data_IF_438518633941
#
_entry.id   IF_438518633941
#
_cell.length_a   1.000
_cell.length_b   1.000
_cell.length_c   1.000
_cell.angle_alpha   90.00
_cell.angle_beta   90.00
_cell.angle_gamma   90.00
#
_symmetry.space_group_name_H-M   'P 1'
#
loop_
_entity.id
_entity.type
_entity.pdbx_description
1 polymer ?
#
# COMPACT_ATOMS: atom_id res chain seq x y z
N UNK A 1 54.52 -14.30 -50.69
CA UNK A 1 53.69 -13.65 -50.88
C UNK A 1 52.69 -13.14 -50.36
N UNK A 2 53.70 -12.13 -49.52
CA UNK A 2 53.49 -10.79 -49.49
C UNK A 2 52.29 -10.11 -49.66
N UNK A 3 51.37 -9.39 -48.42
CA UNK A 3 51.91 -8.10 -47.88
C UNK A 3 51.63 -6.89 -48.56
N UNK A 4 50.49 -5.95 -48.16
CA UNK A 4 50.29 -4.70 -48.20
C UNK A 4 48.65 -4.44 -48.31
N UNK A 5 48.57 -3.48 -47.48
CA UNK A 5 48.28 -2.58 -46.94
C UNK A 5 47.64 -1.40 -48.01
N UNK A 6 46.86 -0.59 -47.91
CA UNK A 6 46.64 0.63 -48.35
C UNK A 6 45.28 0.82 -47.90
N UNK A 7 44.40 2.47 -48.17
CA UNK A 7 45.18 3.32 -47.08
C UNK A 7 43.64 4.26 -47.39
N UNK A 8 43.73 4.75 -45.92
CA UNK A 8 42.36 5.82 -45.65
C UNK A 8 42.18 6.85 -46.71
N UNK A 9 40.55 7.02 -46.32
CA UNK A 9 40.00 9.01 -46.22
C UNK A 9 39.12 9.01 -45.57
N UNK A 10 39.67 9.75 -44.02
CA UNK A 10 38.23 10.09 -43.35
C UNK A 10 37.63 11.06 -43.99
N UNK A 11 36.35 11.48 -43.13
CA UNK A 11 36.25 12.84 -43.15
C UNK A 11 34.31 12.73 -42.93
N UNK A 12 33.27 13.25 -41.90
CA UNK A 12 33.63 14.00 -40.84
C UNK A 12 32.32 13.97 -40.09
N UNK A 13 32.70 14.07 -39.05
CA UNK A 13 31.23 14.52 -37.97
C UNK A 13 29.66 13.64 -37.34
N UNK A 14 29.87 13.10 -36.78
CA UNK A 14 28.91 13.13 -35.93
C UNK A 14 29.55 12.54 -34.04
N UNK A 15 30.38 13.81 -33.80
CA UNK A 15 30.36 13.45 -32.44
C UNK A 15 29.61 14.62 -31.24
N UNK A 16 28.94 13.88 -30.38
CA UNK A 16 28.14 14.67 -29.49
C UNK A 16 26.92 13.90 -28.46
N UNK A 17 27.18 12.82 -28.44
CA UNK A 17 26.33 12.56 -26.77
C UNK A 17 27.30 11.00 -26.12
N UNK A 18 28.46 11.23 -25.56
CA UNK A 18 28.86 10.20 -24.50
C UNK A 18 30.21 10.73 -24.42
N UNK A 19 30.20 11.29 -23.14
CA UNK A 19 31.60 11.87 -22.66
C UNK A 19 31.18 11.99 -20.99
N UNK A 20 31.53 10.71 -20.45
CA UNK A 20 31.93 10.87 -19.15
C UNK A 20 31.28 11.45 -17.84
N UNK A 21 30.60 10.14 -16.71
CA UNK A 21 30.73 10.96 -15.71
C UNK A 21 30.11 10.22 -14.71
N UNK A 22 28.65 10.06 -14.93
CA UNK A 22 27.85 9.53 -14.08
C UNK A 22 27.93 7.62 -14.09
N UNK A 23 28.57 7.50 -12.64
CA UNK A 23 28.16 5.85 -12.14
C UNK A 23 26.76 5.96 -12.06
N UNK A 24 26.37 4.77 -12.34
CA UNK A 24 24.97 4.31 -11.79
C UNK A 24 24.74 4.57 -10.59
N UNK A 25 23.55 5.32 -9.99
CA UNK A 25 23.51 4.81 -8.46
C UNK A 25 23.96 4.19 -8.03
N UNK A 26 25.19 4.27 -7.24
CA UNK A 26 25.08 2.87 -5.71
C UNK A 26 23.88 2.58 -5.05
N UNK A 27 23.36 2.07 -5.52
CA UNK A 27 22.58 0.90 -4.06
C UNK A 27 22.58 1.52 -2.67
N UNK A 28 22.32 2.31 -2.60
CA UNK A 28 22.55 2.81 -1.03
C UNK A 28 21.96 1.56 -0.46
N UNK A 29 22.94 0.72 0.45
CA UNK A 29 22.65 -0.64 0.92
C UNK A 29 21.84 -0.31 2.08
N UNK A 30 20.60 -0.78 2.01
CA UNK A 30 19.31 -1.27 3.16
C UNK A 30 20.36 -2.20 3.84
N UNK A 31 20.18 -1.52 5.21
CA UNK A 31 21.27 -2.11 6.26
C UNK A 31 20.84 -3.75 6.52
N UNK A 32 21.93 -4.43 6.79
CA UNK A 32 22.33 -5.91 6.85
C UNK A 32 21.29 -6.31 7.94
N UNK A 33 20.35 -6.83 7.84
CA UNK A 33 20.28 -8.63 8.24
C UNK A 33 18.87 -9.05 7.50
N UNK A 34 19.02 -9.87 6.34
CA UNK A 34 18.16 -10.63 5.71
C UNK A 34 18.47 -11.97 5.04
N UNK A 35 18.27 -13.58 5.43
CA UNK A 35 17.94 -14.41 4.93
C UNK A 35 17.12 -15.62 5.96
N UNK A 36 16.46 -16.07 5.98
CA UNK A 36 16.03 -16.95 4.94
C UNK A 36 14.70 -16.65 3.46
N UNK A 37 15.30 -16.55 2.61
CA UNK A 37 14.46 -16.71 1.25
C UNK A 37 14.20 -14.66 1.43
N UNK A 38 15.25 -14.39 0.31
CA UNK A 38 14.82 -12.43 -0.16
C UNK A 38 13.60 -12.71 -0.73
N UNK A 39 13.27 -11.23 -0.05
CA UNK A 39 12.06 -11.14 -1.05
C UNK A 39 11.58 -10.89 -2.48
N UNK A 40 12.64 -10.51 -3.27
CA UNK A 40 12.84 -10.38 -4.65
C UNK A 40 12.58 -11.73 -5.00
N UNK A 41 13.26 -12.93 -4.25
CA UNK A 41 13.15 -14.63 -4.65
C UNK A 41 12.09 -14.86 -4.73
N UNK A 42 10.94 -14.64 -3.40
CA UNK A 42 10.07 -15.46 -2.97
C UNK A 42 8.93 -14.61 -3.80
N UNK A 43 8.62 -13.22 -4.50
CA UNK A 43 7.71 -12.89 -4.86
C UNK A 43 7.97 -13.52 -6.41
N UNK A 44 9.16 -13.60 -6.61
CA UNK A 44 9.21 -14.50 -8.05
C UNK A 44 8.37 -16.10 -8.28
N UNK A 45 8.94 -16.49 -7.01
CA UNK A 45 9.19 -18.13 -6.66
C UNK A 45 8.00 -18.83 -6.00
N UNK A 46 7.82 -18.52 -4.77
CA UNK A 46 6.38 -18.79 -3.88
C UNK A 46 4.87 -18.76 -4.86
N UNK A 47 4.61 -19.91 -4.60
CA UNK A 47 2.80 -20.26 -5.13
C UNK A 47 2.79 -20.35 -6.45
N UNK A 48 4.10 -20.42 -7.16
CA UNK A 48 4.41 -21.09 -8.52
C UNK A 48 4.58 -22.46 -8.92
N UNK A 49 3.14 -23.35 -8.10
CA UNK A 49 3.29 -24.87 -8.60
C UNK A 49 3.03 -25.14 -10.19
N UNK A 50 3.90 -25.95 -10.70
CA UNK A 50 4.04 -26.07 -11.90
C UNK A 50 3.21 -27.16 -12.24
N UNK A 51 1.87 -27.03 -12.77
CA UNK A 51 0.64 -27.97 -13.38
C UNK A 51 1.14 -28.45 -14.59
N UNK A 52 1.10 -29.96 -15.39
CA UNK A 52 1.54 -29.87 -16.48
C UNK A 52 2.87 -29.80 -17.26
N UNK A 53 3.88 -28.84 -16.54
CA UNK A 53 5.21 -28.18 -16.68
C UNK A 53 5.25 -26.80 -17.61
N UNK A 54 3.94 -26.02 -17.28
CA UNK A 54 3.86 -25.00 -17.14
C UNK A 54 5.22 -24.16 -16.33
N UNK A 55 5.52 -22.97 -17.36
CA UNK A 55 6.25 -21.85 -16.25
C UNK A 55 5.55 -21.07 -15.77
N UNK A 56 4.70 -20.63 -15.95
CA UNK A 56 3.11 -20.20 -15.54
C UNK A 56 2.00 -21.08 -15.33
N UNK A 57 1.26 -20.37 -13.85
CA UNK A 57 0.66 -21.23 -13.46
C UNK A 57 -0.87 -21.20 -14.47
N UNK A 58 -1.52 -22.28 -14.69
CA UNK A 58 -2.90 -21.61 -15.70
C UNK A 58 -3.81 -21.10 -14.40
N UNK A 59 -5.03 -20.59 -14.99
CA UNK A 59 -6.09 -19.72 -14.97
C UNK A 59 -7.19 -20.84 -14.98
N UNK A 60 -7.32 -21.38 -13.52
CA UNK A 60 -8.94 -22.33 -13.30
C UNK A 60 -9.85 -21.45 -13.12
N UNK A 61 -10.54 -22.09 -14.20
CA UNK A 61 -12.09 -20.77 -14.34
C UNK A 61 -13.16 -21.84 -13.59
N UNK A 62 -12.68 -23.17 -14.08
CA UNK A 62 -13.98 -23.97 -13.26
C UNK A 62 -14.46 -23.32 -11.70
N UNK A 63 -16.01 -23.45 -11.93
CA UNK A 63 -16.23 -23.06 -10.40
C UNK A 63 -16.40 -24.59 -9.87
N UNK A 64 -16.69 -25.77 -10.69
CA UNK A 64 -16.66 -27.00 -9.73
C UNK A 64 -15.67 -28.03 -9.95
N UNK A 65 -15.55 -29.05 -9.15
CA UNK A 65 -14.27 -30.15 -9.37
C UNK A 65 -14.88 -31.38 -9.13
N UNK A 66 -14.51 -32.43 -9.57
CA UNK A 66 -15.18 -33.56 -9.54
C UNK A 66 -14.97 -34.07 -7.34
N UNK A 67 -15.99 -34.38 -7.07
CA UNK A 67 -15.74 -34.29 -5.99
C UNK A 67 -14.74 -35.78 -5.62
N UNK A 68 -14.05 -35.43 -4.63
CA UNK A 68 -12.89 -36.54 -3.82
C UNK A 68 -13.21 -37.14 -2.54
N UNK A 69 -12.79 -37.64 -1.61
CA UNK A 69 -12.86 -37.55 -0.56
C UNK A 69 -12.51 -36.57 0.58
N UNK A 70 -13.11 -35.80 0.82
CA UNK A 70 -13.38 -34.32 1.95
C UNK A 70 -13.64 -34.66 3.06
N UNK A 71 -12.60 -34.25 4.15
CA UNK A 71 -12.82 -34.54 5.73
C UNK A 71 -13.96 -33.87 6.14
N UNK A 72 -13.94 -32.39 5.68
CA UNK A 72 -14.56 -31.41 5.95
C UNK A 72 -15.42 -31.01 4.70
N UNK A 73 -16.54 -29.95 5.05
CA UNK A 73 -16.97 -29.18 3.96
C UNK A 73 -16.49 -28.10 3.26
N UNK A 74 -15.35 -27.66 3.65
CA UNK A 74 -14.15 -26.67 3.51
C UNK A 74 -13.33 -27.60 2.76
N UNK A 75 -12.91 -29.00 2.21
CA UNK A 75 -12.05 -29.33 2.11
C UNK A 75 -13.12 -29.44 0.18
N UNK A 76 -14.40 -29.56 0.49
CA UNK A 76 -14.86 -29.48 -1.38
C UNK A 76 -14.32 -28.49 -2.38
N UNK A 77 -13.36 -28.82 -2.94
CA UNK A 77 -12.99 -27.83 -3.99
C UNK A 77 -14.27 -27.29 -5.16
N UNK A 78 -14.59 -25.87 -4.13
CA UNK A 78 -15.62 -24.99 -4.69
C UNK A 78 -15.09 -23.53 -5.23
N UNK A 79 -14.97 -22.92 -5.98
CA UNK A 79 -14.36 -21.14 -5.91
C UNK A 79 -14.86 -20.27 -5.16
N UNK A 80 -16.33 -20.41 -4.51
CA UNK A 80 -16.75 -20.26 -3.26
C UNK A 80 -16.06 -20.00 -2.07
N UNK A 81 -15.57 -21.18 -2.11
CA UNK A 81 -14.85 -21.74 -0.91
C UNK A 81 -13.00 -21.39 -0.88
N UNK A 82 -13.33 -20.45 -1.77
CA UNK A 82 -11.53 -19.78 -1.80
C UNK A 82 -10.51 -21.45 -1.65
N UNK A 83 -10.73 -22.52 -2.62
CA UNK A 83 -9.65 -23.45 -2.17
C UNK A 83 -9.46 -23.68 -4.05
N UNK A 84 -9.63 -22.69 -4.67
CA UNK A 84 -9.32 -23.53 -6.17
C UNK A 84 -8.03 -22.79 -6.58
N UNK A 85 -7.18 -23.50 -7.39
CA UNK A 85 -5.50 -23.94 -7.52
C UNK A 85 -5.23 -22.54 -7.82
N UNK A 86 -5.93 -21.54 -8.38
CA UNK A 86 -5.60 -20.44 -8.89
C UNK A 86 -5.69 -19.51 -7.70
N UNK A 87 -6.57 -19.30 -6.70
CA UNK A 87 -6.99 -18.54 -5.39
C UNK A 87 -5.33 -19.21 -4.19
N UNK A 88 -5.25 -20.39 -4.30
CA UNK A 88 -4.23 -21.35 -3.25
C UNK A 88 -3.17 -20.69 -4.06
N UNK A 89 -2.36 -20.40 -5.14
CA UNK A 89 -1.38 -19.82 -5.77
C UNK A 89 -1.09 -18.59 -4.76
N UNK A 90 -2.35 -17.71 -5.57
CA UNK A 90 -1.70 -16.26 -4.81
C UNK A 90 -1.72 -15.72 -3.09
N UNK A 91 -2.51 -16.97 -2.87
CA UNK A 91 -2.52 -17.48 -1.19
C UNK A 91 -1.79 -17.63 -0.59
N UNK A 92 -0.58 -18.62 -1.31
CA UNK A 92 0.52 -19.50 -1.04
C UNK A 92 1.86 -18.07 -1.13
N UNK A 93 1.95 -17.34 -2.41
CA UNK A 93 2.47 -16.14 -2.53
C UNK A 93 2.73 -15.29 -1.01
N UNK A 94 1.04 -14.83 -0.80
CA UNK A 94 1.17 -13.72 0.19
C UNK A 94 1.56 -14.56 1.97
N UNK A 95 1.11 -15.67 1.73
CA UNK A 95 1.54 -15.88 3.31
C UNK A 95 3.20 -16.28 3.13
N UNK A 96 3.81 -16.56 2.03
CA UNK A 96 5.34 -16.75 2.08
C UNK A 96 5.98 -15.06 2.23
N UNK A 97 5.33 -14.28 1.78
CA UNK A 97 5.62 -12.69 1.87
C UNK A 97 5.65 -12.49 3.75
N UNK A 98 5.01 -12.60 4.56
CA UNK A 98 4.27 -12.21 5.40
C UNK A 98 4.16 -13.38 6.39
N UNK A 99 5.02 -14.37 5.88
CA UNK A 99 5.00 -15.65 7.25
C UNK A 99 3.53 -15.64 8.02
N UNK A 100 2.32 -16.41 6.93
CA UNK A 100 1.06 -16.44 7.39
C UNK A 100 0.00 -17.23 6.74
N UNK A 101 -0.96 -17.70 7.02
CA UNK A 101 -2.28 -18.41 6.56
C UNK A 101 -2.60 -16.92 5.84
N UNK A 102 -2.85 -16.86 4.23
CA UNK A 102 -3.89 -15.97 3.41
C UNK A 102 -4.95 -16.11 3.05
N UNK A 103 -6.07 -15.55 2.80
CA UNK A 103 -7.10 -15.03 2.43
C UNK A 103 -6.51 -13.82 0.98
N UNK A 104 -7.27 -13.99 -0.23
CA UNK A 104 -7.52 -13.12 -1.18
C UNK A 104 -8.70 -12.76 -1.33
N UNK A 105 -9.40 -11.67 -1.24
CA UNK A 105 -10.73 -11.07 -1.15
C UNK A 105 -11.30 -10.46 -2.67
N UNK A 106 -12.01 -10.47 -2.64
CA UNK A 106 -12.97 -9.28 -4.51
C UNK A 106 -12.42 -7.83 -4.23
N UNK A 107 -12.29 -7.33 -2.63
CA UNK A 107 -11.42 -6.17 -2.64
C UNK A 107 -10.73 -6.06 -1.13
N UNK A 108 -10.15 -4.85 -0.98
CA UNK A 108 -9.40 -4.29 0.03
C UNK A 108 -10.69 -3.66 1.30
N UNK A 109 -11.66 -3.38 0.59
CA UNK A 109 -12.59 -3.53 2.05
C UNK A 109 -13.45 -4.53 2.58
N UNK A 110 -13.38 -5.49 1.74
CA UNK A 110 -13.59 -7.05 1.88
C UNK A 110 -13.04 -7.74 3.04
N UNK A 111 -11.74 -7.21 2.65
CA UNK A 111 -10.65 -7.72 3.14
C UNK A 111 -10.72 -7.27 4.80
N UNK A 112 -10.70 -5.84 5.34
CA UNK A 112 -10.73 -4.97 6.13
C UNK A 112 -12.24 -5.12 6.82
N UNK A 113 -13.36 -5.66 6.16
CA UNK A 113 -14.56 -6.11 6.90
C UNK A 113 -14.18 -7.49 7.62
N UNK A 114 -13.67 -8.28 6.81
CA UNK A 114 -13.86 -9.82 7.36
C UNK A 114 -12.69 -9.65 8.47
N UNK A 115 -11.54 -8.87 8.79
CA UNK A 115 -10.50 -9.26 9.28
C UNK A 115 -10.91 -8.82 10.64
N UNK A 116 -12.19 -7.49 10.38
CA UNK A 116 -12.60 -7.04 11.97
C UNK A 116 -13.84 -7.52 11.76
N UNK A 117 -14.44 -8.01 11.24
CA UNK A 117 -15.79 -9.11 11.71
C UNK A 117 -15.43 -10.36 12.73
N UNK A 118 -14.03 -11.14 11.99
CA UNK A 118 -13.33 -12.56 12.39
C UNK A 118 -12.94 -11.61 14.05
N UNK A 119 -12.57 -10.52 14.32
CA UNK A 119 -11.74 -10.13 16.12
C UNK A 119 -12.71 -9.68 17.01
N UNK A 120 -13.91 -9.03 16.42
CA UNK A 120 -15.32 -8.22 17.06
C UNK A 120 -16.64 -8.58 16.86
N UNK A 121 -17.22 -8.81 17.73
CA UNK A 121 -19.25 -8.88 17.54
C UNK A 121 -19.82 -8.53 18.21
N UNK A 122 -21.55 -8.42 18.19
CA UNK A 122 -22.03 -6.78 19.12
C UNK A 122 -21.62 -7.57 20.24
N UNK A 123 -21.52 -5.96 20.80
CA UNK A 123 -20.97 -5.79 21.93
C UNK A 123 -19.90 -5.81 22.86
N UNK A 124 -18.88 -6.52 21.24
CA UNK A 124 -17.15 -5.77 22.10
C UNK A 124 -17.23 -4.59 21.20
N UNK A 125 -15.71 -4.09 21.54
CA UNK A 125 -15.22 -3.00 21.30
C UNK A 125 -14.13 -3.26 20.36
N UNK A 126 -13.70 -1.61 19.14
CA UNK A 126 -12.76 -1.84 18.61
C UNK A 126 -12.10 -0.77 18.82
N UNK A 127 -10.87 -0.79 18.81
CA UNK A 127 -9.99 0.79 18.82
C UNK A 127 -9.63 0.87 17.35
N UNK A 128 -9.67 2.05 17.40
CA UNK A 128 -9.16 2.83 16.14
C UNK A 128 -8.25 4.05 15.86
N UNK A 129 -7.34 4.18 15.14
CA UNK A 129 -7.07 5.93 15.21
C UNK A 129 -8.09 6.73 14.74
N UNK A 130 -8.10 8.07 15.19
CA UNK A 130 -8.86 9.43 14.89
C UNK A 130 -8.30 9.59 12.83
N UNK A 131 -7.40 9.05 12.83
CA UNK A 131 -6.98 9.57 11.72
C UNK A 131 -6.68 8.04 10.61
N UNK A 132 -7.58 7.67 10.49
CA UNK A 132 -8.22 6.63 9.42
C UNK A 132 -8.66 6.51 8.24
N UNK A 133 -8.21 6.20 7.14
CA UNK A 133 -8.69 5.95 5.86
C UNK A 133 -9.70 6.57 5.80
N UNK A 134 -10.54 7.44 5.15
CA UNK A 134 -12.27 7.66 4.79
C UNK A 134 -13.35 6.30 4.40
N UNK A 135 -12.42 5.43 3.69
CA UNK A 135 -13.21 4.11 3.39
C UNK A 135 -13.15 3.34 4.71
N UNK A 136 -12.10 3.25 5.74
CA UNK A 136 -12.03 1.99 6.73
C UNK A 136 -13.10 3.25 7.62
N UNK A 137 -13.02 4.23 7.85
CA UNK A 137 -14.19 5.09 8.61
C UNK A 137 -15.33 4.41 8.64
N UNK A 138 -15.88 5.01 7.32
CA UNK A 138 -17.34 4.05 6.91
C UNK A 138 -17.40 2.68 7.88
N UNK A 139 -16.57 1.82 7.38
CA UNK A 139 -16.62 0.05 7.89
C UNK A 139 -16.91 0.50 9.23
N UNK A 140 -16.22 1.14 10.22
CA UNK A 140 -15.79 1.31 11.31
C UNK A 140 -17.37 1.37 12.01
N UNK A 141 -17.70 2.68 11.32
CA UNK A 141 -19.28 3.58 11.72
C UNK A 141 -20.28 2.64 11.33
N UNK A 142 -20.08 1.88 10.34
CA UNK A 142 -21.68 0.92 9.90
C UNK A 142 -21.82 0.03 10.95
N UNK A 143 -20.32 -0.89 11.37
CA UNK A 143 -20.56 -1.60 12.71
C UNK A 143 -20.92 -1.23 13.81
N UNK A 144 -20.43 0.26 14.16
CA UNK A 144 -21.20 0.62 15.34
C UNK A 144 -22.79 0.77 15.51
N UNK A 145 -23.22 1.51 13.87
CA UNK A 145 -24.93 1.99 13.56
C UNK A 145 -25.40 0.37 13.40
N UNK A 146 -25.46 -0.26 13.19
CA UNK A 146 -25.87 -1.27 12.53
C UNK A 146 -25.81 -2.67 13.12
N UNK A 147 -24.40 -3.30 13.34
CA UNK A 147 -23.70 -4.76 14.01
C UNK A 147 -23.60 -4.60 15.43
N UNK A 148 -24.06 -3.60 15.87
CA UNK A 148 -23.48 -3.45 17.36
C UNK A 148 -22.52 -3.57 18.28
N UNK A 149 -20.99 -3.64 17.59
CA UNK A 149 -19.83 -2.82 17.94
C UNK A 149 -19.68 -1.84 18.39
N UNK A 150 -19.15 -1.56 19.34
CA UNK A 150 -18.52 -0.41 19.73
C UNK A 150 -16.92 0.10 19.29
N UNK A 151 -17.37 1.27 18.66
CA UNK A 151 -15.94 1.51 17.94
C UNK A 151 -15.42 2.97 18.93
N UNK A 152 -14.00 3.02 19.57
CA UNK A 152 -13.53 4.14 19.79
C UNK A 152 -12.23 4.48 19.09
N UNK A 153 -11.81 5.92 19.09
CA UNK A 153 -11.04 6.68 18.28
C UNK A 153 -10.22 6.55 19.03
N UNK A 154 -9.29 6.92 18.71
CA UNK A 154 -7.69 7.18 19.64
C UNK A 154 -6.81 8.13 19.11
N UNK A 155 -5.64 9.06 20.11
CA UNK A 155 -5.08 9.72 18.93
C UNK A 155 -3.72 9.20 19.15
N UNK A 156 -3.12 8.10 17.93
CA UNK A 156 -1.98 7.24 17.57
C UNK A 156 -0.75 8.13 18.34
N UNK A 157 -0.32 9.49 18.55
CA UNK A 157 0.29 10.33 18.79
C UNK A 157 0.62 10.32 20.42
N UNK A 158 -0.69 9.98 20.94
CA UNK A 158 -0.66 10.32 22.71
C UNK A 158 -0.93 8.78 23.34
N UNK A 159 0.35 7.92 22.74
CA UNK A 159 0.04 6.43 23.87
C UNK A 159 -0.26 6.62 25.46
N UNK A 160 -0.30 7.29 25.96
CA UNK A 160 -0.67 7.69 27.63
C UNK A 160 -2.39 7.88 27.41
N UNK A 161 -2.91 7.85 26.70
CA UNK A 161 -4.29 8.25 26.61
C UNK A 161 -5.14 6.83 26.09
N UNK A 162 -4.42 6.01 25.64
CA UNK A 162 -5.17 4.87 25.53
C UNK A 162 -5.43 3.98 25.70
N UNK A 163 -5.16 4.14 26.77
CA UNK A 163 -5.85 2.82 28.34
C UNK A 163 -7.46 3.23 28.68
N UNK A 164 -7.27 4.46 28.66
CA UNK A 164 -8.59 5.46 29.16
C UNK A 164 -9.96 4.89 28.06
N UNK A 165 -9.48 4.63 26.61
CA UNK A 165 -10.54 3.91 25.86
C UNK A 165 -10.35 2.80 25.78
N UNK A 166 -10.04 1.61 26.73
CA UNK A 166 -10.37 0.17 27.08
C UNK A 166 -11.71 -0.22 28.19
N UNK A 167 -12.28 -0.92 27.82
CA UNK A 167 -12.99 -1.60 28.45
C UNK A 167 -13.10 -3.21 28.35
N UNK A 168 -13.86 -3.80 29.48
CA UNK A 168 -13.82 -5.35 29.79
C UNK A 168 -14.36 -5.67 28.16
N UNK A 169 -15.24 -5.13 27.62
CA UNK A 169 -15.14 -5.35 26.16
C UNK A 169 -14.21 -5.01 25.36
N UNK A 170 -13.08 -4.44 25.29
CA UNK A 170 -12.27 -4.54 24.14
C UNK A 170 -11.53 -5.45 23.78
N UNK A 171 -11.46 -5.88 22.47
CA UNK A 171 -11.29 -6.99 21.78
C UNK A 171 -10.01 -6.82 20.92
N UNK A 172 -10.11 -5.64 19.93
CA UNK A 172 -9.45 -5.74 19.25
C UNK A 172 -8.56 -4.00 18.91
N UNK A 173 -7.33 -3.42 17.86
CA UNK A 173 -6.96 -2.57 18.14
C UNK A 173 -6.58 -2.67 16.23
N UNK A 174 -7.36 -1.54 15.75
CA UNK A 174 -7.05 -1.19 14.46
C UNK A 174 -5.98 -0.57 13.66
N UNK A 175 -5.24 -0.73 13.08
CA UNK A 175 -4.45 0.68 12.16
C UNK A 175 -4.02 0.59 11.01
N UNK A 176 -3.06 1.70 10.82
CA UNK A 176 -2.47 1.60 9.10
C UNK A 176 -1.33 1.42 9.37
N UNK A 177 -0.66 0.87 8.61
CA UNK A 177 1.16 0.88 8.69
C UNK A 177 1.74 2.72 8.06
N UNK A 178 1.13 3.05 6.72
CA UNK A 178 0.97 4.33 6.99
C UNK A 178 -0.28 5.13 7.28
N UNK A 179 -0.22 6.07 7.82
CA UNK A 179 -1.84 7.04 7.48
C UNK A 179 -1.93 7.58 6.49
N UNK A 180 -3.20 7.00 5.32
CA UNK A 180 -3.52 8.36 4.36
C UNK A 180 -4.59 9.07 4.66
N UNK A 181 -4.64 10.57 4.49
CA UNK A 181 -3.66 10.91 3.60
C UNK A 181 -2.23 12.05 4.16
N UNK A 182 -1.74 11.37 5.32
CA UNK A 182 -0.95 11.96 5.79
C UNK A 182 0.55 11.70 6.17
N UNK A 183 0.72 10.58 5.19
CA UNK A 183 1.83 9.56 5.58
C UNK A 183 2.94 9.64 6.67
N UNK A 184 2.21 9.47 7.41
CA UNK A 184 2.80 9.78 8.84
C UNK A 184 2.61 7.71 9.17
N UNK A 185 4.16 7.38 9.99
CA UNK A 185 4.30 6.22 10.55
C UNK A 185 3.78 6.24 11.94
N UNK A 186 2.80 5.42 12.29
CA UNK A 186 2.47 4.95 13.48
C UNK A 186 3.35 4.91 14.42
N UNK A 187 3.34 4.83 16.06
CA UNK A 187 3.87 4.13 17.11
C UNK A 187 3.72 2.28 16.64
N UNK A 188 4.45 1.92 15.88
CA UNK A 188 3.46 0.66 15.53
C UNK A 188 4.39 -0.85 16.76
N UNK A 189 5.19 -0.42 17.54
CA UNK A 189 5.89 -0.85 18.70
C UNK A 189 5.13 -0.49 19.22
N UNK A 190 4.63 0.75 19.99
CA UNK A 190 3.50 0.80 21.07
C UNK A 190 2.36 0.02 21.09
N UNK A 191 2.25 0.41 19.69
CA UNK A 191 0.38 -0.20 19.61
C UNK A 191 0.65 -1.82 19.77
N UNK A 192 2.18 -2.61 19.01
CA UNK A 192 1.92 -4.02 19.28
C UNK A 192 2.19 -4.51 21.26
N UNK A 193 2.98 -3.14 21.46
CA UNK A 193 2.79 -4.00 23.01
C UNK A 193 1.70 -3.64 23.96
N UNK A 194 1.13 -2.46 23.75
CA UNK A 194 -0.47 -2.22 24.08
C UNK A 194 -1.63 -3.69 23.73
N UNK A 195 -1.39 -3.81 22.62
CA UNK A 195 -2.20 -5.00 22.28
C UNK A 195 -1.93 -6.28 23.32
N UNK A 196 -0.60 -6.45 22.91
CA UNK A 196 -0.14 -7.57 24.01
C UNK A 196 -0.37 -7.55 25.38
N UNK A 197 0.17 -6.11 26.27
CA UNK A 197 -0.36 -6.09 27.60
C UNK A 197 -1.94 -6.01 28.06
N UNK A 198 -2.97 -5.84 27.14
CA UNK A 198 -4.00 -5.76 27.30
C UNK A 198 -4.77 -7.05 26.92
N UNK A 199 -4.23 -7.73 26.19
CA UNK A 199 -5.26 -8.92 25.09
C UNK A 199 -5.57 -8.78 23.61
N UNK A 200 -5.40 -7.23 23.49
CA UNK A 200 -6.06 -7.46 22.11
C UNK A 200 -5.29 -7.76 20.73
N UNK A 201 -6.31 -8.22 20.00
CA UNK A 201 -5.93 -8.89 18.54
C UNK A 201 -5.47 -7.42 17.76
N UNK A 202 -4.57 -7.49 17.05
CA UNK A 202 -3.95 -6.39 16.65
C UNK A 202 -3.65 -6.32 14.80
N UNK A 203 -4.90 -5.51 14.13
CA UNK A 203 -4.92 -5.45 12.45
C UNK A 203 -3.96 -3.94 12.28
N UNK A 204 -3.49 -4.40 11.21
CA UNK A 204 -3.05 -3.37 10.23
C UNK A 204 -3.34 -3.49 9.11
N UNK A 205 -3.67 -2.32 8.34
CA UNK A 205 -3.46 -2.07 7.11
C UNK A 205 -2.63 -1.85 6.64
N UNK A 206 -1.54 -2.75 5.67
CA UNK A 206 -0.64 -2.72 5.32
C UNK A 206 -0.12 -1.90 3.93
N UNK A 207 -1.60 -1.71 3.33
CA UNK A 207 -1.61 -1.32 2.06
C UNK A 207 -0.32 -0.38 0.84
N UNK A 208 -0.21 0.40 1.96
CA UNK A 208 0.96 1.68 2.06
C UNK A 208 2.43 0.99 1.95
N UNK A 209 2.55 0.49 2.97
CA UNK A 209 4.08 -0.06 3.38
C UNK A 209 4.15 -1.03 2.46
N UNK A 210 3.45 -1.83 1.85
CA UNK A 210 3.53 -3.27 1.48
C UNK A 210 4.65 -4.11 2.25
N UNK A 211 4.57 -5.66 1.85
CA UNK A 211 5.82 -6.49 2.57
C UNK A 211 6.97 -6.20 1.71
N UNK A 212 6.77 -5.14 0.78
CA UNK A 212 7.83 -4.46 0.44
C UNK A 212 9.19 -3.75 1.07
N UNK A 213 8.29 -2.92 1.96
CA UNK A 213 8.80 -2.07 3.10
C UNK A 213 8.49 -2.54 4.56
N UNK A 214 7.42 -3.07 4.69
CA UNK A 214 7.38 -3.69 6.46
C UNK A 214 6.28 -5.23 6.08
N UNK A 215 7.00 -5.94 7.05
CA UNK A 215 6.52 -7.73 7.00
C UNK A 215 5.67 -7.38 8.52
N UNK A 216 4.61 -7.39 8.73
CA UNK A 216 4.05 -7.16 10.00
C UNK A 216 3.93 -7.97 11.09
N UNK A 217 3.75 -9.45 10.74
CA UNK A 217 3.72 -10.77 11.41
C UNK A 217 5.33 -11.08 12.31
N UNK A 218 6.17 -10.76 11.45
CA UNK A 218 7.72 -10.70 12.27
C UNK A 218 7.54 -9.68 13.88
N UNK A 219 6.93 -8.99 13.65
CA UNK A 219 6.65 -7.89 14.50
C UNK A 219 5.88 -7.95 15.93
N UNK A 220 5.12 -8.99 15.35
CA UNK A 220 3.84 -9.73 16.40
C UNK A 220 3.02 -8.77 16.44
N UNK A 221 2.36 -8.34 15.03
CA UNK A 221 1.15 -8.28 14.69
C UNK A 221 0.18 -9.14 14.15
N UNK A 222 -1.26 -9.55 14.96
CA UNK A 222 -2.09 -10.38 14.37
C UNK A 222 -2.05 -10.93 13.29
N UNK A 223 -2.72 -9.86 12.43
CA UNK A 223 -3.59 -9.77 11.20
C UNK A 223 -3.15 -8.51 10.31
N UNK A 224 -2.22 -8.65 9.10
CA UNK A 224 -2.27 -7.97 7.91
C UNK A 224 -3.02 -8.08 6.85
N UNK A 225 -3.49 -6.35 6.89
CA UNK A 225 -4.86 -6.58 5.51
C UNK A 225 -3.89 -5.73 4.20
N UNK A 226 -4.35 -6.03 3.12
CA UNK A 226 -3.77 -4.99 2.28
C UNK A 226 -5.14 -4.79 0.97
N UNK A 227 -5.45 -3.39 0.75
CA UNK A 227 -5.96 -3.39 -0.66
C UNK A 227 -4.56 -4.31 -1.70
N UNK A 228 -5.15 -5.38 -2.03
CA UNK A 228 -4.42 -5.81 -3.13
C UNK A 228 -4.22 -5.07 -4.44
N UNK A 229 -5.63 -3.90 -4.90
CA UNK A 229 -6.01 -3.44 -6.08
C UNK A 229 -4.69 -2.30 -6.12
N UNK A 230 -3.78 -1.74 -5.48
CA UNK A 230 -2.86 -1.23 -4.95
C UNK A 230 -0.82 -1.57 -5.41
N UNK A 231 -0.34 -1.28 -4.50
CA UNK A 231 0.92 -1.66 -4.85
C UNK A 231 1.25 -3.07 -5.22
N UNK A 232 0.41 -4.43 -4.58
CA UNK A 232 0.80 -5.19 -4.56
C UNK A 232 0.24 -5.98 -5.98
N UNK A 233 -0.81 -5.70 -6.41
CA UNK A 233 -0.99 -5.46 -8.18
C UNK A 233 0.02 -4.66 -8.96
N UNK A 234 0.00 -3.24 -8.80
CA UNK A 234 0.65 -2.47 -9.09
C UNK A 234 0.33 -1.91 -10.71
N UNK A 235 -0.67 -2.32 -11.16
CA UNK A 235 -0.93 -1.91 -12.64
C UNK A 235 -2.44 -1.58 -12.72
N UNK A 236 -2.94 -1.04 -12.33
CA UNK A 236 -4.10 -0.25 -11.71
C UNK A 236 -5.56 -1.04 -13.44
N UNK A 237 -5.31 -2.44 -12.52
CA UNK A 237 -6.37 -3.22 -13.92
C UNK A 237 -7.28 -4.54 -12.54
N UNK A 238 -6.87 -4.34 -11.22
CA UNK A 238 -7.11 -5.09 -10.71
C UNK A 238 -7.78 -4.38 -9.19
N UNK A 239 -9.24 -5.32 -9.06
CA UNK A 239 -9.82 -5.14 -7.38
C UNK A 239 -9.76 -6.27 -6.50
N UNK A 240 -8.77 -6.18 -5.94
CA UNK A 240 -8.55 -7.44 -4.67
C UNK A 240 -8.38 -6.72 -3.49
N UNK A 241 -8.04 -7.68 -2.47
CA UNK A 241 -7.86 -7.78 -1.22
C UNK A 241 -6.84 -9.30 -0.62
N UNK A 242 -6.09 -8.86 0.20
CA UNK A 242 -5.55 -9.74 0.70
C UNK A 242 -6.06 -9.73 2.84
N UNK A 243 -6.19 -10.57 3.79
CA UNK A 243 -5.59 -10.84 4.96
C UNK A 243 -4.86 -11.73 5.20
N UNK A 244 -3.63 -11.77 5.84
CA UNK A 244 -2.37 -12.53 6.50
C UNK A 244 -2.70 -12.92 8.01
N UNK A 245 -2.73 -13.53 8.44
CA UNK A 245 -2.59 -14.08 10.00
C UNK A 245 -2.48 -15.50 10.38
N UNK A 246 -1.93 -15.95 11.60
CA UNK A 246 -1.54 -17.45 11.92
C UNK A 246 -2.51 -18.04 11.28
N UNK A 247 -2.32 -19.49 11.50
CA UNK A 247 -3.30 -20.54 11.00
C UNK A 247 -4.62 -20.30 11.36
N UNK A 248 -4.87 -20.03 12.90
CA UNK A 248 -6.13 -20.60 13.69
C UNK A 248 -6.86 -19.27 13.06
N UNK A 249 -6.43 -17.56 12.81
CA UNK A 249 -7.53 -16.87 12.64
C UNK A 249 -7.37 -16.95 11.21
N UNK A 250 -6.24 -16.83 9.96
CA UNK A 250 -6.69 -17.51 9.20
C UNK A 250 -7.70 -18.18 8.88
N UNK A 251 -8.02 -19.17 9.15
CA UNK A 251 -9.56 -20.58 9.38
C UNK A 251 -10.27 -19.65 9.19
N UNK A 252 -10.26 -18.77 10.70
CA UNK A 252 -11.56 -18.12 10.91
C UNK A 252 -12.44 -17.45 10.25
N UNK A 253 -11.05 -16.78 9.76
CA UNK A 253 -11.26 -15.61 8.47
C UNK A 253 -11.61 -16.15 6.93
N UNK A 254 -11.36 -17.22 6.94
CA UNK A 254 -11.57 -18.17 5.49
C UNK A 254 -13.09 -18.56 5.36
N UNK A 255 -13.35 -19.28 6.85
CA UNK A 255 -14.76 -20.11 7.32
C UNK A 255 -15.96 -18.82 7.29
N UNK A 256 -15.52 -17.56 8.09
CA UNK A 256 -16.19 -16.42 7.40
C UNK A 256 -16.78 -15.97 6.03
N UNK A 257 -15.44 -15.91 4.95
CA UNK A 257 -15.91 -15.76 4.01
C UNK A 257 -16.40 -16.63 3.22
N UNK A 258 -16.33 -17.84 3.29
CA UNK A 258 -17.11 -19.07 2.59
C UNK A 258 -18.65 -18.80 2.59
N UNK A 259 -18.56 -18.59 4.37
CA UNK A 259 -20.15 -18.31 4.42
C UNK A 259 -21.26 -17.15 3.83
N UNK A 260 -20.38 -16.40 3.98
CA UNK A 260 -20.53 -15.03 3.50
C UNK A 260 -20.69 -14.67 1.64
N UNK A 261 -20.16 -15.79 1.07
CA UNK A 261 -19.45 -15.92 -0.50
C UNK A 261 -18.64 -14.71 -1.07
N UNK A 262 -17.70 -13.95 -0.03
CA UNK A 262 -16.24 -13.31 0.03
C UNK A 262 -15.32 -14.27 -0.87
N UNK A 263 -15.67 -14.25 -2.25
CA UNK A 263 -14.57 -15.04 -3.16
C UNK A 263 -14.36 -14.22 -3.95
N UNK A 264 -13.32 -14.18 -4.53
CA UNK A 264 -12.63 -13.36 -5.87
C UNK A 264 -12.97 -14.53 -6.85
N UNK A 265 -12.70 -13.37 -8.46
CA UNK A 265 -12.15 -14.20 -9.66
C UNK A 265 -10.84 -14.69 -10.10
N UNK A 266 -11.15 -15.79 -10.34
CA UNK A 266 -9.61 -16.31 -10.88
C UNK A 266 -8.92 -15.39 -11.69
N UNK A 267 -9.19 -14.71 -12.52
CA UNK A 267 -8.64 -13.95 -13.85
C UNK A 267 -8.07 -13.07 -12.96
N UNK A 268 -8.48 -11.94 -11.84
CA UNK A 268 -7.46 -11.03 -11.00
C UNK A 268 -7.43 -11.33 -10.01
N UNK A 269 -7.06 -12.62 -9.63
CA UNK A 269 -5.82 -13.40 -8.60
C UNK A 269 -4.74 -13.54 -9.57
N UNK A 270 -4.53 -14.04 -10.99
CA UNK A 270 -3.68 -14.35 -11.85
C UNK A 270 -2.90 -13.11 -12.12
N UNK A 271 -3.73 -11.96 -12.29
CA UNK A 271 -3.29 -10.68 -12.80
C UNK A 271 -2.29 -10.27 -11.31
N UNK A 272 -3.21 -10.47 -10.03
CA UNK A 272 -2.26 -9.71 -9.20
C UNK A 272 -1.18 -11.24 -8.90
N UNK A 273 -0.86 -12.33 -9.18
CA UNK A 273 0.02 -12.84 -9.26
C UNK A 273 0.87 -12.46 -9.97
N UNK A 274 0.77 -12.35 -11.22
CA UNK A 274 1.50 -11.49 -12.33
C UNK A 274 2.54 -10.00 -11.80
N UNK A 275 1.36 -9.07 -10.91
CA UNK A 275 1.84 -8.19 -10.65
C UNK A 275 2.66 -8.03 -9.44
N UNK A 276 2.53 -9.09 -8.57
CA UNK A 276 3.57 -9.29 -7.42
C UNK A 276 5.06 -9.60 -7.98
N UNK A 277 5.39 -10.02 -9.11
CA UNK A 277 6.79 -10.74 -9.32
C UNK A 277 7.68 -9.58 -9.91
N UNK A 278 7.40 -8.48 -10.02
CA UNK A 278 7.53 -6.67 -10.00
C UNK A 278 7.66 -5.80 -9.36
N UNK A 279 6.82 -6.25 -7.88
CA UNK A 279 6.72 -5.49 -6.96
C UNK A 279 7.99 -4.78 -6.13
N UNK A 280 9.22 -5.61 -5.66
CA UNK A 280 10.12 -4.72 -4.76
C UNK A 280 10.75 -4.25 -5.83
N UNK A 281 10.64 -4.31 -7.36
CA UNK A 281 11.43 -3.42 -8.35
C UNK A 281 10.52 -2.08 -8.29
N UNK A 282 9.56 -1.53 -8.22
CA UNK A 282 8.68 -0.87 -8.72
C UNK A 282 8.52 0.13 -7.45
N UNK A 283 8.58 -1.24 -5.69
CA UNK A 283 8.22 -0.19 -4.86
C UNK A 283 9.92 0.66 -4.97
N UNK A 284 10.71 0.04 -5.08
CA UNK A 284 12.21 0.69 -4.93
C UNK A 284 12.27 2.15 -5.72
N UNK A 285 11.88 1.95 -7.00
CA UNK A 285 11.60 3.18 -7.77
C UNK A 285 10.83 4.21 -7.45
N UNK A 286 9.80 3.45 -7.16
CA UNK A 286 8.67 4.32 -6.20
C UNK A 286 9.05 5.48 -5.45
N UNK A 287 9.80 4.61 -4.48
CA UNK A 287 10.45 5.17 -2.70
C UNK A 287 11.63 6.44 -3.10
N UNK A 288 12.26 6.17 -4.45
CA UNK A 288 13.06 6.68 -5.15
C UNK A 288 12.65 8.33 -5.70
N UNK A 289 11.80 7.97 -5.97
CA UNK A 289 10.50 9.03 -7.05
C UNK A 289 10.32 9.96 -5.59
N UNK A 290 9.89 9.59 -4.78
CA UNK A 290 8.92 10.33 -3.85
C UNK A 290 10.00 10.55 -3.40
N UNK A 291 10.64 10.52 -2.67
CA UNK A 291 11.79 11.17 -2.25
C UNK A 291 12.41 12.12 -2.43
N UNK A 292 12.92 12.14 -3.73
CA UNK A 292 13.35 13.19 -4.62
C UNK A 292 12.14 14.12 -4.78
N UNK A 293 10.76 13.94 -5.15
CA UNK A 293 10.15 14.68 -5.50
C UNK A 293 9.29 15.11 -3.79
N UNK A 294 10.04 15.09 -3.11
CA UNK A 294 9.36 15.52 -1.66
C UNK A 294 10.37 16.76 -1.23
N UNK A 295 11.46 16.37 -1.35
CA UNK A 295 12.74 16.90 -1.22
C UNK A 295 12.68 18.14 -1.90
N UNK A 296 11.87 18.32 -3.59
CA UNK A 296 12.10 19.11 -4.16
C UNK A 296 11.11 20.41 -3.86
N UNK A 297 9.90 19.59 -3.82
CA UNK A 297 8.43 20.33 -3.12
C UNK A 297 8.88 21.03 -1.37
N UNK A 298 9.50 20.43 -0.79
CA UNK A 298 9.69 21.08 0.64
C UNK A 298 11.05 22.02 0.21
N UNK A 299 11.48 22.27 -0.69
CA UNK A 299 12.57 23.53 -1.05
C UNK A 299 12.04 24.47 -1.38
N UNK A 300 10.66 23.93 -2.17
CA UNK A 300 9.69 25.44 -3.39
C UNK A 300 9.22 26.04 -2.15
N UNK A 301 8.92 27.72 -2.65
CA UNK A 301 8.71 28.56 -1.84
C UNK A 301 7.12 28.63 -1.88
N UNK A 302 6.72 28.14 -3.16
CA UNK A 302 5.14 27.91 -2.85
C UNK A 302 4.05 26.66 -2.52
N UNK A 303 4.94 26.43 -1.53
CA UNK A 303 4.72 24.93 -0.65
C UNK A 303 4.52 25.21 0.49
N UNK A 304 3.74 25.03 1.41
CA UNK A 304 3.75 25.50 2.91
C UNK A 304 4.26 24.22 3.61
N UNK A 305 3.96 23.25 2.90
CA UNK A 305 3.85 22.07 4.19
C UNK A 305 4.08 20.50 3.22
N UNK A 306 4.91 19.92 3.28
CA UNK A 306 5.28 18.53 2.49
C UNK A 306 4.99 17.46 3.70
N UNK A 307 4.45 16.33 3.88
CA UNK A 307 4.46 15.39 4.47
C UNK A 307 4.77 14.18 3.93
N UNK A 308 5.80 13.50 4.16
CA UNK A 308 6.42 12.54 3.94
C UNK A 308 7.88 11.59 4.62
N UNK A 309 7.57 11.02 5.60
CA UNK A 309 8.30 10.29 6.77
C UNK A 309 9.90 10.07 6.17
N UNK A 310 10.20 10.31 4.75
CA UNK A 310 11.70 10.04 4.61
C UNK A 310 12.48 11.75 4.72
N UNK A 311 11.44 12.98 4.73
CA UNK A 311 11.99 13.94 5.47
C UNK A 311 12.59 13.74 6.36
N UNK A 312 14.13 14.03 7.33
CA UNK A 312 14.81 14.53 8.31
C UNK A 312 13.50 15.10 9.56
N UNK A 313 12.92 16.11 8.68
CA UNK A 313 12.58 17.12 10.12
C UNK A 313 10.62 16.40 9.86
N UNK A 314 10.25 15.41 9.06
CA UNK A 314 8.97 14.98 9.13
C UNK A 314 8.83 14.46 10.54
N UNK A 315 7.87 14.37 11.84
CA UNK A 315 8.11 13.43 13.06
C UNK A 315 7.85 12.19 12.98
N UNK A 316 7.65 11.43 12.05
CA UNK A 316 7.58 9.91 12.07
C UNK A 316 8.72 9.70 11.16
N UNK A 317 9.93 10.47 10.65
CA UNK A 317 11.21 9.97 10.08
C UNK A 317 11.65 8.72 10.57
N UNK A 318 11.97 9.01 12.10
CA UNK A 318 13.03 8.18 13.03
C UNK A 318 11.92 6.70 13.29
N UNK A 319 10.90 6.42 13.07
CA UNK A 319 9.82 5.37 13.33
C UNK A 319 9.69 4.78 11.60
N UNK A 320 10.12 5.46 10.70
CA UNK A 320 9.98 4.61 9.58
C UNK A 320 11.39 3.88 9.15
N UNK A 321 12.60 5.52 9.42
CA UNK A 321 13.61 4.34 9.55
C UNK A 321 13.99 3.20 10.48
N UNK A 322 13.42 3.36 11.63
CA UNK A 322 13.46 1.94 12.70
C UNK A 322 13.03 1.05 11.87
N UNK A 323 11.65 0.55 11.55
CA UNK A 323 10.48 -0.16 11.08
C UNK A 323 10.38 -0.48 9.29
N UNK A 324 11.29 -0.18 8.52
CA UNK A 324 10.66 0.09 6.98
C UNK A 324 11.66 -0.43 5.98
N UNK A 325 11.71 -0.79 5.09
CA UNK A 325 12.61 -0.89 3.93
C UNK A 325 12.92 0.17 3.67
N UNK A 326 12.71 1.35 3.83
CA UNK A 326 12.37 2.49 2.84
C UNK A 326 11.15 3.39 3.14
N UNK A 327 10.84 4.75 2.92
CA UNK A 327 10.15 5.78 3.93
C UNK A 327 8.89 6.08 2.73
N UNK A 328 8.01 4.85 1.86
CA UNK A 328 7.53 4.84 1.41
C UNK A 328 6.83 5.47 0.21
N UNK A 329 5.99 5.53 -0.58
CA UNK A 329 5.83 5.39 -1.90
C UNK A 329 5.35 7.08 -2.56
N UNK A 330 4.78 7.26 -1.27
CA UNK A 330 3.64 8.23 -1.17
C UNK A 330 3.86 9.35 -0.19
N UNK A 331 3.74 10.78 -0.94
CA UNK A 331 3.50 12.10 -0.28
C UNK A 331 2.33 13.30 -0.63
N UNK A 332 2.08 13.73 0.70
CA UNK A 332 1.50 14.43 0.49
C UNK A 332 1.68 16.22 0.41
N UNK A 333 1.22 17.20 0.15
CA UNK A 333 1.83 18.51 0.22
C UNK A 333 0.73 19.49 0.46
N UNK A 334 0.78 20.53 0.78
CA UNK A 334 -0.24 21.97 0.66
C UNK A 334 0.34 23.25 -0.06
N UNK A 335 0.10 23.26 -1.41
CA UNK A 335 0.37 24.86 -1.84
C UNK A 335 0.18 25.90 -1.17
N UNK A 336 0.55 26.94 -1.48
CA UNK A 336 0.25 28.19 -0.74
C UNK A 336 -0.98 29.16 -1.75
N UNK A 337 -1.98 29.36 -1.03
CA UNK A 337 -2.63 30.10 -2.09
C UNK A 337 -4.21 28.87 -2.18
N UNK A 338 -4.36 28.28 -1.11
CA UNK A 338 -5.63 27.72 -1.04
C UNK A 338 -6.30 26.41 -2.36
N UNK A 339 -7.43 26.48 -1.94
CA UNK A 339 -8.10 25.05 -2.99
C UNK A 339 -8.01 25.35 -4.58
N UNK A 340 -8.16 26.39 -5.11
CA UNK A 340 -8.71 27.25 -6.12
C UNK A 340 -6.90 26.90 -6.72
N UNK A 341 -5.95 27.28 -6.17
CA UNK A 341 -4.47 27.16 -6.59
C UNK A 341 -3.97 25.64 -6.67
N UNK A 342 -4.49 25.32 -5.49
CA UNK A 342 -4.45 23.46 -5.19
C UNK A 342 -4.95 22.69 -7.05
N UNK A 343 -6.46 23.08 -7.36
CA UNK A 343 -7.10 22.90 -8.36
C UNK A 343 -6.28 23.38 -10.05
N UNK A 344 -5.47 24.79 -9.87
CA UNK A 344 -5.02 24.78 -11.00
C UNK A 344 -3.97 24.28 -11.30
N UNK A 345 -2.86 24.06 -10.51
CA UNK A 345 -1.78 23.25 -10.00
C UNK A 345 -2.11 21.73 -10.69
N UNK A 346 -2.88 20.83 -10.25
CA UNK A 346 -3.37 19.39 -10.84
C UNK A 346 -3.66 19.52 -12.40
N UNK A 347 -4.49 20.83 -13.01
CA UNK A 347 -4.72 20.25 -14.12
C UNK A 347 -3.63 21.20 -14.64
N UNK A 348 -1.89 22.21 -14.56
CA UNK A 348 -1.09 22.23 -15.11
C UNK A 348 -0.29 21.26 -15.22
N UNK A 349 -0.47 19.93 -14.49
CA UNK A 349 0.58 19.14 -14.65
C UNK A 349 0.48 18.18 -16.09
N UNK A 350 1.36 17.40 -16.63
CA UNK A 350 1.35 16.62 -17.86
C UNK A 350 1.55 15.36 -17.46
N UNK A 351 2.61 14.71 -16.34
CA UNK A 351 2.61 13.33 -16.55
C UNK A 351 1.44 12.88 -15.15
N UNK A 352 1.30 13.89 -13.71
CA UNK A 352 0.67 13.05 -12.66
C UNK A 352 -1.29 13.33 -13.43
N UNK A 353 -2.00 11.98 -13.32
CA UNK A 353 -3.48 11.89 -13.88
C UNK A 353 -4.01 12.10 -12.43
N UNK A 354 -4.93 13.17 -12.26
CA UNK A 354 -6.11 12.86 -11.49
C UNK A 354 -7.18 11.79 -11.34
N UNK A 355 -6.45 11.03 -10.47
CA UNK A 355 -7.18 9.84 -10.16
C UNK A 355 -7.34 9.29 -8.74
N UNK A 356 -8.11 8.98 -8.07
CA UNK A 356 -8.46 8.65 -6.26
C UNK A 356 -7.98 7.32 -6.23
N UNK A 357 -7.06 6.92 -6.72
CA UNK A 357 -6.31 5.48 -6.27
C UNK A 357 -5.20 5.36 -6.54
N UNK A 358 -4.12 4.68 -6.25
CA UNK A 358 -2.45 4.72 -5.77
C UNK A 358 -1.71 3.36 -5.97
N UNK A 359 -0.61 3.37 -5.65
CA UNK A 359 0.31 2.06 -6.22
C UNK A 359 0.53 1.64 -7.38
N UNK A 360 0.32 2.28 -8.46
CA UNK A 360 0.24 1.88 -9.90
C UNK A 360 1.81 2.33 -10.72
N UNK A 361 1.83 1.62 -12.11
CA UNK A 361 3.48 2.38 -12.08
C UNK A 361 3.03 3.76 -13.09
N UNK A 362 2.11 4.21 -12.89
CA UNK A 362 2.07 5.51 -13.53
C UNK A 362 1.78 6.48 -12.03
N UNK A 363 2.45 7.66 -11.96
CA UNK A 363 1.74 8.84 -11.53
C UNK A 363 0.38 9.15 -10.89
N UNK A 364 -0.28 9.32 -9.82
CA UNK A 364 -1.22 9.86 -9.60
C UNK A 364 -1.29 10.81 -8.88
N UNK A 365 -2.36 11.63 -8.92
CA UNK A 365 -2.32 13.32 -7.98
C UNK A 365 -3.90 13.40 -7.85
N UNK A 366 -4.48 13.94 -6.33
CA UNK A 366 -5.82 13.89 -6.13
C UNK A 366 -5.42 14.98 -4.88
N UNK A 367 -6.67 15.44 -4.62
CA UNK A 367 -7.19 16.02 -3.39
C UNK A 367 -7.85 14.81 -2.49
N UNK A 368 -7.33 14.71 -1.64
CA UNK A 368 -8.40 13.62 -0.37
C UNK A 368 -9.07 14.39 -0.45
N UNK A 369 -9.77 15.70 0.09
CA UNK A 369 -11.44 16.43 0.22
C UNK A 369 -11.64 16.33 -0.56
N UNK A 370 -11.94 15.67 -1.59
CA UNK A 370 -12.80 15.54 -3.20
C UNK A 370 -12.58 13.95 -3.39
N UNK A 371 -11.84 13.03 -2.81
CA UNK A 371 -11.54 12.05 -3.31
C UNK A 371 -12.23 11.11 -2.17
N UNK A 372 -10.63 10.42 -1.21
CA UNK A 372 -10.64 9.04 -0.45
C UNK A 372 -11.18 10.21 0.91
N UNK A 373 -11.68 11.13 1.34
CA UNK A 373 -12.28 11.58 1.99
C UNK A 373 -13.83 12.88 2.20
N UNK A 374 -14.31 12.89 0.76
CA UNK A 374 -15.16 12.93 -0.07
C UNK A 374 -16.54 12.73 0.69
N UNK A 375 -16.37 11.88 1.53
CA UNK A 375 -17.64 10.87 2.10
C UNK A 375 -17.39 11.85 3.66
N UNK A 376 -16.88 12.26 4.22
CA UNK A 376 -16.44 13.19 5.63
C UNK A 376 -16.96 14.65 5.53
N UNK A 377 -17.49 15.00 6.58
CA UNK A 377 -17.76 16.31 6.42
C UNK A 377 -16.41 17.57 6.86
N UNK A 378 -17.02 18.61 6.36
CA UNK A 378 -15.66 19.62 6.18
C UNK A 378 -15.29 19.83 7.40
N UNK A 379 -15.82 19.68 8.31
CA UNK A 379 -15.48 20.47 9.75
C UNK A 379 -14.76 18.99 10.26
N UNK A 380 -14.99 17.79 9.85
CA UNK A 380 -14.32 16.87 10.44
C UNK A 380 -13.04 16.53 9.66
N UNK A 381 -13.34 16.67 8.33
CA UNK A 381 -11.93 17.07 7.84
C UNK A 381 -11.02 18.01 8.13
N UNK A 382 -11.39 19.02 8.73
CA UNK A 382 -10.13 20.23 9.42
C UNK A 382 -10.04 19.56 10.30
N UNK A 383 -10.65 19.28 11.33
CA UNK A 383 -10.20 18.16 12.64
C UNK A 383 -9.00 17.88 12.45
N UNK A 384 -9.40 16.79 11.21
CA UNK A 384 -8.46 16.01 11.22
C UNK A 384 -7.31 15.90 10.60
N UNK A 385 -6.83 17.30 10.48
CA UNK A 385 -5.91 17.59 9.52
C UNK A 385 -5.86 17.34 8.04
N UNK A 386 -6.75 17.74 7.27
CA UNK A 386 -6.92 17.28 5.87
C UNK A 386 -7.83 18.49 5.30
N UNK A 387 -6.50 19.81 5.27
CA UNK A 387 -6.80 21.31 4.50
C UNK A 387 -7.75 21.04 3.17
N UNK A 388 -8.73 21.61 2.95
CA UNK A 388 -9.43 21.37 1.13
C UNK A 388 -8.35 21.92 0.43
N UNK A 389 -7.24 22.46 0.70
CA UNK A 389 -5.78 22.89 -0.51
C UNK A 389 -4.84 21.38 -0.88
N UNK A 390 -5.04 20.58 0.44
CA UNK A 390 -4.19 19.48 0.19
C UNK A 390 -3.92 18.42 -0.45
N UNK A 391 -3.18 18.10 -1.34
CA UNK A 391 -2.31 17.28 -2.45
C UNK A 391 -1.87 16.21 -2.14
N UNK A 392 -2.56 14.80 -2.81
CA UNK A 392 -1.67 13.56 -2.12
C UNK A 392 -1.09 12.84 -3.66
N UNK A 393 0.18 12.89 -3.50
CA UNK A 393 0.57 11.89 -5.04
C UNK A 393 0.79 10.54 -4.26
N UNK A 394 0.67 9.90 -5.53
CA UNK A 394 0.83 8.44 -5.71
C UNK A 394 2.30 8.53 -6.80
N UNK A 395 3.24 8.55 -5.99
CA UNK A 395 4.63 8.62 -6.92
C UNK A 395 4.64 7.32 -7.69
N UNK A 396 4.97 7.15 -9.13
CA UNK A 396 4.83 6.30 -10.12
C UNK A 396 6.16 5.42 -10.57
N UNK A 397 6.99 5.07 -11.43
CA UNK A 397 7.86 4.60 -11.76
C UNK A 397 8.75 5.74 -12.99
N UNK A 398 8.01 6.35 -12.92
CA UNK A 398 8.53 7.76 -14.22
C UNK A 398 9.90 8.17 -13.50
N UNK A 399 10.26 8.41 -14.39
CA UNK A 399 11.89 9.08 -14.04
C UNK A 399 11.59 10.16 -12.69
N UNK A 400 12.30 10.43 -11.96
CA UNK A 400 12.59 11.50 -10.99
C UNK A 400 12.35 12.91 -11.32
N UNK A 401 13.41 13.24 -11.92
CA UNK A 401 13.89 14.22 -13.37
C UNK A 401 12.60 15.08 -13.99
N UNK A 402 11.94 14.47 -14.36
CA UNK A 402 10.54 14.77 -15.29
C UNK A 402 9.59 15.15 -14.28
N UNK A 403 9.33 14.43 -13.21
CA UNK A 403 8.39 14.75 -12.46
C UNK A 403 8.74 15.90 -11.56
N UNK A 404 9.98 16.17 -11.16
CA UNK A 404 10.26 17.31 -10.67
C UNK A 404 10.06 18.38 -11.26
N UNK A 405 10.30 18.32 -12.63
CA UNK A 405 10.24 19.50 -13.57
C UNK A 405 8.63 19.58 -13.93
N UNK A 406 8.09 18.78 -14.32
CA UNK A 406 6.64 19.05 -14.14
C UNK A 406 6.06 19.92 -13.14
N UNK A 407 5.92 19.32 -11.62
CA UNK A 407 5.96 19.85 -10.67
C UNK A 407 5.93 21.59 -10.27
N UNK A 408 7.79 21.91 -10.78
CA UNK A 408 7.80 22.98 -11.13
C UNK A 408 7.28 23.98 -11.81
N UNK A 409 6.86 23.85 -12.83
CA UNK A 409 6.53 24.45 -14.11
C UNK A 409 5.11 24.43 -13.57
N UNK A 410 4.45 23.46 -13.30
CA UNK A 410 2.95 23.24 -12.50
C UNK A 410 2.62 24.36 -11.63
N UNK A 411 3.62 24.52 -10.36
CA UNK A 411 4.02 25.26 -9.45
C UNK A 411 3.99 26.74 -9.68
N UNK A 412 4.60 27.09 -11.17
CA UNK A 412 5.00 28.55 -11.41
C UNK A 412 3.54 28.57 -12.67
N UNK A 413 3.17 27.91 -13.10
CA UNK A 413 1.78 28.08 -14.18
C UNK A 413 0.65 28.61 -13.14
N UNK A 414 0.25 27.85 -11.83
CA UNK A 414 -0.68 27.99 -10.91
C UNK A 414 -0.42 29.19 -10.31
N UNK A 415 0.68 29.94 -9.74
CA UNK A 415 0.71 31.01 -9.20
C UNK A 415 0.19 32.46 -10.14
N UNK A 416 0.48 32.09 -11.71
CA UNK A 416 -0.09 33.21 -12.27
C UNK A 416 -1.55 33.29 -12.73
N UNK A 417 -2.32 32.26 -12.57
CA UNK A 417 -3.67 31.63 -12.44
C UNK A 417 -4.29 32.29 -11.17
N UNK A 418 -4.16 32.00 -9.96
CA UNK A 418 -4.46 33.00 -9.11
C UNK A 418 -4.24 34.44 -8.54
N UNK A 419 -3.66 35.54 -9.40
CA UNK A 419 -3.88 36.78 -9.30
C UNK A 419 -4.83 37.74 -10.27
N UNK A 420 -5.10 36.72 -11.38
CA UNK A 420 -6.24 36.79 -12.18
C UNK A 420 -7.63 35.96 -11.69
#
# INVERSE_FOLDING_TARGET
MAQAVCDRKKTARADGFLARGAQPPQYVGVTKQFRPSDLATLVVHAGEERDGGGLVPPIHRSSTYELGEPETFDDIRYIRLNNTPTQKAVERKLGALEEGTALVTPSGTAAVWLAIAASVGPGDRILAPVRVYGGTRKILDHLAEREGVEVRYVDLEKPDTWAEALSETTRAFYMESIANPWMSVPPLDQVVAFCREHGLVSLVDNTLATPALFRPRPFGIDISIHSASKHLNGHTDVVLGAVIADAERGLAIRKLANKLGVCPDPEPCFLLNRGMKTLPLRVSAQCAGALALAQALDAHADVETVHYAGLEADPSHGRAAAWFGGFGTMLSFVPSGGKERAQALIRALRYPVEAPSLGGVETLICRPATTSHAGLPAELREEMGVPDAMIRVSVGVERPEDLIADFEQALKASASMSAA
#
